data_IF_758624142788
#
_entry.id   IF_758624142788
#
_cell.length_a   1.000
_cell.length_b   1.000
_cell.length_c   1.000
_cell.angle_alpha   90.00
_cell.angle_beta   90.00
_cell.angle_gamma   90.00
#
_symmetry.space_group_name_H-M   'P 1'
#
loop_
_entity.id
_entity.type
_entity.pdbx_description
1 polymer ?
#
# COMPACT_ATOMS: atom_id res chain seq x y z
N UNK A 1 -3.34 19.66 -15.87
CA UNK A 1 -4.03 18.71 -15.98
C UNK A 1 -3.16 17.54 -15.58
N UNK A 2 -3.63 16.80 -14.67
CA UNK A 2 -2.65 15.45 -14.02
C UNK A 2 -2.76 14.48 -15.19
N UNK A 3 -1.29 14.07 -15.28
CA UNK A 3 -1.07 13.03 -15.93
C UNK A 3 -0.73 11.97 -14.91
N UNK A 4 -0.72 10.16 -15.71
CA UNK A 4 -0.42 9.27 -14.80
C UNK A 4 0.92 8.41 -15.85
N UNK A 5 1.51 8.27 -15.20
CA UNK A 5 3.13 7.40 -15.74
C UNK A 5 3.62 6.37 -14.85
N UNK A 6 4.80 5.65 -14.86
CA UNK A 6 5.13 4.80 -14.63
C UNK A 6 6.49 5.60 -13.46
N UNK A 7 6.81 5.36 -12.57
CA UNK A 7 7.64 5.85 -11.56
C UNK A 7 9.27 6.11 -11.99
N UNK A 8 9.91 7.00 -12.41
CA UNK A 8 11.44 6.85 -13.08
C UNK A 8 12.10 7.85 -11.57
N UNK A 9 14.02 7.37 -11.97
CA UNK A 9 14.33 7.80 -10.76
C UNK A 9 14.66 9.36 -10.36
N UNK A 10 14.28 9.63 -11.05
CA UNK A 10 14.09 11.48 -11.34
C UNK A 10 12.66 11.97 -10.18
N UNK A 11 11.60 11.07 -9.94
CA UNK A 11 10.47 11.20 -9.42
C UNK A 11 11.17 10.49 -7.70
N UNK A 12 12.25 10.38 -7.90
CA UNK A 12 12.48 9.27 -6.29
C UNK A 12 12.44 10.39 -5.03
N UNK A 13 12.97 11.71 -4.81
CA UNK A 13 12.88 12.62 -3.97
C UNK A 13 11.39 12.76 -3.61
N UNK A 14 10.72 13.63 -4.61
CA UNK A 14 9.40 13.82 -4.30
C UNK A 14 8.26 12.69 -3.78
N UNK A 15 8.85 11.62 -4.14
CA UNK A 15 7.84 10.42 -4.01
C UNK A 15 7.78 10.04 -2.68
N UNK A 16 9.18 9.63 -2.79
CA UNK A 16 10.01 10.28 -1.20
C UNK A 16 9.46 10.46 -0.17
N UNK A 17 9.41 12.00 -0.31
CA UNK A 17 8.82 12.81 0.98
C UNK A 17 7.10 13.03 0.74
N UNK A 18 6.38 13.00 -0.08
CA UNK A 18 5.11 12.95 -0.37
C UNK A 18 4.60 12.13 0.32
N UNK A 19 4.92 10.37 0.07
CA UNK A 19 4.99 9.24 0.86
C UNK A 19 5.25 9.09 2.19
N UNK A 20 6.18 9.64 2.90
CA UNK A 20 6.52 10.12 4.10
C UNK A 20 5.46 10.63 5.05
N UNK A 21 5.43 12.08 4.27
CA UNK A 21 4.53 12.99 5.25
C UNK A 21 2.79 12.30 5.45
N UNK A 22 2.03 11.66 3.80
CA UNK A 22 0.86 11.42 4.01
C UNK A 22 0.99 10.12 4.82
N UNK A 23 1.64 9.31 5.40
CA UNK A 23 1.56 7.95 6.10
C UNK A 23 1.76 8.67 7.46
N UNK A 24 2.69 9.33 7.69
CA UNK A 24 2.97 9.75 9.19
C UNK A 24 1.61 10.60 9.76
N UNK A 25 1.34 11.50 8.74
CA UNK A 25 -0.21 12.36 9.40
C UNK A 25 -1.06 11.58 9.24
N UNK A 26 -1.45 10.89 7.99
CA UNK A 26 -2.47 10.13 7.82
C UNK A 26 -3.37 8.72 8.24
N UNK A 27 -1.63 7.56 7.51
CA UNK A 27 -2.23 6.83 7.94
C UNK A 27 -2.67 5.85 9.13
N UNK A 28 -3.54 4.98 9.39
CA UNK A 28 -4.15 4.74 10.83
C UNK A 28 -3.00 3.96 11.60
N UNK A 29 -2.29 2.95 10.98
CA UNK A 29 -1.06 2.06 11.52
C UNK A 29 -0.31 2.49 12.29
N UNK A 30 0.29 3.49 11.44
CA UNK A 30 1.30 4.91 11.16
C UNK A 30 1.50 5.33 12.65
N UNK A 31 0.41 6.39 12.48
CA UNK A 31 -0.33 7.05 13.88
C UNK A 31 -0.11 6.12 14.86
N UNK A 32 -0.66 4.96 14.79
CA UNK A 32 -1.14 4.52 16.56
C UNK A 32 0.53 4.14 17.02
N UNK A 33 1.01 3.62 15.99
CA UNK A 33 2.62 3.44 16.83
C UNK A 33 3.83 4.44 16.73
N UNK A 34 2.99 5.57 16.21
CA UNK A 34 3.95 7.07 16.60
C UNK A 34 5.12 6.58 15.95
N UNK A 35 4.93 6.32 14.36
CA UNK A 35 5.89 5.83 13.15
C UNK A 35 6.36 7.55 12.90
N UNK A 36 7.32 8.01 12.98
CA UNK A 36 8.06 9.48 12.56
C UNK A 36 8.11 9.48 11.16
N UNK A 37 8.39 10.83 10.81
CA UNK A 37 9.09 11.25 9.17
C UNK A 37 10.37 9.97 9.43
N UNK A 38 10.97 10.66 10.19
CA UNK A 38 12.28 9.97 9.79
C UNK A 38 12.22 8.26 9.11
N UNK A 39 11.93 7.95 10.30
CA UNK A 39 11.64 6.09 10.77
C UNK A 39 10.55 5.63 9.11
N UNK A 40 9.24 6.75 9.14
CA UNK A 40 8.64 5.81 7.84
C UNK A 40 9.09 6.13 6.43
N UNK A 41 10.13 7.24 6.17
CA UNK A 41 11.16 7.53 5.46
C UNK A 41 11.87 6.97 4.78
N UNK A 42 12.62 5.90 5.89
CA UNK A 42 13.85 4.70 5.70
C UNK A 42 13.10 3.81 4.47
N UNK A 43 11.72 3.30 5.27
CA UNK A 43 10.96 2.51 4.44
C UNK A 43 10.32 3.21 3.02
N UNK A 44 9.91 3.95 2.80
CA UNK A 44 9.53 4.91 1.95
C UNK A 44 11.07 4.81 0.59
N UNK A 45 11.93 5.17 1.10
CA UNK A 45 13.24 4.93 0.10
C UNK A 45 13.60 3.60 -0.43
N UNK A 46 13.25 2.65 0.64
CA UNK A 46 13.59 1.34 0.31
C UNK A 46 12.81 0.94 -1.00
N UNK A 47 11.54 1.11 -1.11
CA UNK A 47 10.12 0.58 -1.59
C UNK A 47 10.38 1.46 -2.80
N UNK A 48 10.88 2.79 -2.85
CA UNK A 48 10.88 3.33 -4.11
C UNK A 48 12.01 3.08 -5.18
N UNK A 49 13.19 2.80 -4.37
CA UNK A 49 14.23 1.71 -4.91
C UNK A 49 13.55 0.80 -5.84
N UNK A 50 13.00 0.06 -5.24
CA UNK A 50 12.30 -1.15 -5.48
C UNK A 50 11.45 -0.93 -6.85
N UNK A 51 10.31 -0.17 -6.46
CA UNK A 51 9.19 0.33 -7.59
C UNK A 51 10.08 0.90 -8.93
N UNK A 52 10.94 1.67 -8.74
CA UNK A 52 12.04 1.96 -9.65
C UNK A 52 12.16 0.97 -10.61
N UNK A 53 13.12 -0.15 -10.50
CA UNK A 53 13.46 -1.42 -10.47
C UNK A 53 12.17 -1.86 -11.38
N UNK A 54 11.02 -2.55 -10.85
CA UNK A 54 10.09 -2.79 -10.73
C UNK A 54 9.15 -2.84 -11.78
N UNK A 55 9.54 -1.41 -12.36
CA UNK A 55 8.28 -0.40 -13.60
C UNK A 55 7.14 -0.74 -12.84
N UNK A 56 6.35 -1.15 -11.64
CA UNK A 56 5.36 -1.62 -11.44
C UNK A 56 4.32 -0.42 -10.91
N UNK A 57 5.12 0.71 -10.43
CA UNK A 57 4.06 1.67 -9.94
C UNK A 57 4.22 2.46 -10.43
N UNK A 58 3.36 4.05 -10.33
CA UNK A 58 2.70 5.00 -10.62
C UNK A 58 2.74 5.70 -9.91
N UNK A 59 3.38 7.07 -10.32
CA UNK A 59 2.81 8.62 -10.10
C UNK A 59 2.04 9.18 -11.01
N UNK A 60 1.04 10.15 -10.14
CA UNK A 60 0.36 11.70 -10.75
C UNK A 60 0.86 12.33 -10.59
N UNK A 61 1.13 13.30 -11.72
CA UNK A 61 1.96 14.33 -11.98
C UNK A 61 0.95 16.08 -12.51
N UNK A 62 1.26 17.27 -12.16
CA UNK A 62 0.96 18.10 -12.53
C UNK A 62 1.76 18.51 -14.05
N UNK A 63 0.98 19.17 -14.99
CA UNK A 63 2.26 19.34 -16.16
C UNK A 63 3.69 19.94 -16.28
N UNK A 64 4.02 20.74 -14.77
CA UNK A 64 5.17 21.01 -14.75
C UNK A 64 5.80 20.10 -13.11
N UNK A 65 5.74 18.71 -13.75
CA UNK A 65 6.32 17.82 -12.87
C UNK A 65 6.29 17.29 -11.53
N UNK A 66 5.23 18.04 -11.33
CA UNK A 66 4.81 18.08 -9.61
C UNK A 66 4.01 16.98 -9.44
N UNK A 67 4.78 15.83 -8.52
CA UNK A 67 4.06 14.97 -7.95
C UNK A 67 3.18 15.15 -7.04
N UNK A 68 1.74 14.77 -7.02
CA UNK A 68 0.44 15.12 -6.64
C UNK A 68 0.17 13.91 -6.00
N UNK A 69 0.40 12.66 -6.33
CA UNK A 69 0.11 11.44 -5.72
C UNK A 69 0.69 10.06 -6.36
N UNK A 70 0.54 9.18 -5.67
CA UNK A 70 1.42 8.03 -6.25
C UNK A 70 0.67 6.52 -5.71
N UNK A 71 0.94 5.32 -6.24
CA UNK A 71 0.58 3.73 -6.07
C UNK A 71 1.93 2.93 -6.39
N UNK A 72 2.38 2.08 -4.95
CA UNK A 72 3.43 1.72 -4.94
C UNK A 72 3.02 0.17 -4.99
N UNK A 73 3.65 -0.49 -5.74
CA UNK A 73 3.19 -1.92 -6.01
C UNK A 73 4.01 -2.21 -6.44
N UNK A 74 4.14 -4.25 -6.10
CA UNK A 74 5.11 -4.94 -6.70
C UNK A 74 4.57 -6.37 -6.51
N UNK A 75 5.41 -7.23 -7.22
CA UNK A 75 4.65 -8.69 -7.22
C UNK A 75 5.25 -9.01 -5.76
N UNK A 76 4.08 -10.27 -5.58
CA UNK A 76 3.47 -10.90 -4.36
C UNK A 76 4.72 -11.78 -3.53
N UNK A 77 5.01 -12.29 -4.41
CA UNK A 77 6.25 -12.97 -4.16
C UNK A 77 7.45 -12.57 -4.38
N UNK A 78 7.64 -11.57 -4.34
CA UNK A 78 9.52 -10.97 -4.33
C UNK A 78 9.81 -10.75 -2.52
N UNK A 79 11.07 -10.59 -2.26
CA UNK A 79 11.63 -10.28 -1.58
C UNK A 79 11.26 -9.26 -0.88
N UNK A 80 10.92 -8.79 -0.03
CA UNK A 80 10.68 -6.98 0.44
C UNK A 80 11.85 -6.46 0.53
N UNK A 81 12.36 -5.43 0.08
CA UNK A 81 13.40 -4.78 0.32
C UNK A 81 13.97 -4.63 2.21
N UNK A 82 15.87 -4.80 1.45
CA UNK A 82 16.33 -4.96 3.01
C UNK A 82 15.92 -3.22 3.62
N UNK A 83 15.37 -3.38 5.04
CA UNK A 83 14.98 -2.19 5.47
C UNK A 83 16.38 -2.43 6.81
N UNK A 84 17.16 -1.80 7.04
CA UNK A 84 18.46 -1.91 8.10
C UNK A 84 17.55 -1.40 9.27
N UNK A 85 17.68 -2.61 10.25
CA UNK A 85 16.94 -2.21 11.64
C UNK A 85 15.74 -1.16 11.72
N UNK A 86 14.78 -1.24 10.57
CA UNK A 86 13.27 -0.60 11.17
C UNK A 86 12.73 -1.16 12.64
N UNK A 87 12.59 -0.02 13.14
CA UNK A 87 12.06 -0.30 15.08
C UNK A 87 11.26 -1.13 14.98
N UNK A 88 11.17 -1.51 16.41
CA UNK A 88 10.34 -2.78 16.57
C UNK A 88 8.68 -2.70 16.30
N UNK A 89 7.94 -1.25 16.27
CA UNK A 89 6.80 -1.01 15.36
C UNK A 89 6.86 -1.87 14.05
N UNK A 90 7.98 -1.63 13.21
CA UNK A 90 7.73 -2.18 11.66
C UNK A 90 7.53 -3.57 11.66
N UNK A 91 8.18 -4.41 12.95
CA UNK A 91 8.03 -5.44 13.16
C UNK A 91 6.51 -6.11 13.60
N UNK A 92 6.03 -5.02 14.04
CA UNK A 92 4.39 -5.69 14.59
C UNK A 92 3.47 -5.32 13.34
N UNK A 93 4.01 -4.31 12.48
CA UNK A 93 3.15 -4.36 11.15
C UNK A 93 3.21 -5.37 10.33
N UNK A 94 4.47 -6.04 9.72
CA UNK A 94 4.76 -6.94 9.20
C UNK A 94 4.34 -8.09 9.54
N UNK A 95 4.14 -8.19 10.90
CA UNK A 95 3.66 -9.78 11.23
C UNK A 95 1.76 -9.49 11.00
N UNK A 96 1.40 -8.53 11.28
CA UNK A 96 0.46 -8.05 11.23
C UNK A 96 -0.23 -8.39 10.00
N UNK A 97 0.46 -7.97 8.48
CA UNK A 97 0.16 -7.92 6.82
C UNK A 97 0.08 -9.40 6.96
N UNK A 98 1.19 -10.28 7.28
CA UNK A 98 1.60 -11.77 6.69
C UNK A 98 0.24 -11.82 7.51
N UNK A 99 -0.42 -12.06 8.75
CA UNK A 99 -1.26 -12.70 9.19
C UNK A 99 -2.55 -12.64 8.37
N UNK A 100 -2.90 -11.45 7.92
CA UNK A 100 -3.77 -11.08 7.07
C UNK A 100 -3.45 -12.12 5.67
N UNK A 101 -2.14 -12.07 5.08
CA UNK A 101 -1.89 -12.71 3.94
C UNK A 101 -2.07 -14.31 3.93
N UNK A 102 -1.80 -15.12 4.87
CA UNK A 102 -1.63 -16.08 5.57
C UNK A 102 -3.11 -16.71 5.66
N UNK A 103 -4.27 -15.69 5.84
CA UNK A 103 -5.49 -16.35 6.06
C UNK A 103 -6.04 -15.80 4.96
N UNK A 104 -5.62 -15.23 4.04
CA UNK A 104 -6.11 -15.33 2.28
C UNK A 104 -5.81 -16.43 1.60
N UNK A 105 -4.32 -16.76 1.66
CA UNK A 105 -3.75 -18.04 0.92
C UNK A 105 -4.18 -19.32 1.68
N UNK A 106 -4.57 -19.72 2.90
CA UNK A 106 -5.31 -21.10 3.85
C UNK A 106 -6.83 -20.94 3.08
N UNK A 107 -7.76 -19.61 3.18
CA UNK A 107 -9.08 -19.90 2.40
C UNK A 107 -9.27 -20.05 0.88
N UNK A 108 -8.41 -19.64 0.62
CA UNK A 108 -8.30 -20.28 -1.03
C UNK A 108 -7.52 -21.59 -1.88
N UNK A 109 -6.86 -22.00 -0.59
CA UNK A 109 -5.88 -23.09 -1.09
C UNK A 109 -5.27 -22.78 -2.29
N UNK A 110 -4.54 -21.39 -2.54
CA UNK A 110 -4.17 -21.08 -3.57
C UNK A 110 -2.93 -21.85 -4.39
N UNK A 111 -3.23 -22.07 -6.10
CA UNK A 111 -2.09 -22.57 -6.40
C UNK A 111 -1.27 -22.10 -6.55
N UNK A 112 0.27 -22.55 -6.19
CA UNK A 112 1.56 -21.94 -6.27
C UNK A 112 1.66 -21.10 -7.60
N UNK A 113 1.19 -21.10 -8.57
CA UNK A 113 1.56 -20.27 -10.31
C UNK A 113 0.63 -19.07 -9.94
N UNK A 114 -0.69 -19.08 -9.15
CA UNK A 114 -1.35 -17.71 -9.02
C UNK A 114 -0.61 -16.20 -7.94
N UNK A 115 -0.10 -16.92 -6.87
CA UNK A 115 0.96 -16.04 -6.43
C UNK A 115 1.62 -15.23 -7.25
N UNK A 116 2.11 -16.19 -7.87
CA UNK A 116 3.04 -15.47 -9.19
C UNK A 116 2.69 -14.98 -10.05
N UNK A 117 1.44 -14.48 -10.03
CA UNK A 117 0.71 -14.11 -10.43
C UNK A 117 -0.31 -12.95 -10.33
N UNK A 118 0.35 -12.35 -8.71
CA UNK A 118 -0.56 -11.60 -7.89
C UNK A 118 0.22 -10.44 -7.98
N UNK A 119 -0.09 -9.03 -7.95
CA UNK A 119 -0.09 -7.85 -7.73
C UNK A 119 -0.75 -7.45 -6.46
N UNK A 120 0.63 -7.09 -5.70
CA UNK A 120 0.66 -6.46 -4.41
C UNK A 120 0.49 -4.75 -4.35
N UNK A 121 -0.48 -4.30 -4.42
CA UNK A 121 -0.89 -2.71 -3.87
C UNK A 121 -0.66 -2.35 -2.34
N UNK A 122 0.79 -2.08 -2.52
CA UNK A 122 1.70 -1.86 -1.17
C UNK A 122 1.28 -0.24 -0.22
N UNK A 123 1.32 0.80 -1.36
CA UNK A 123 1.16 2.33 -0.36
C UNK A 123 0.31 3.03 -1.87
N UNK A 124 -0.38 3.73 -1.30
CA UNK A 124 -1.09 4.50 -1.67
C UNK A 124 -1.47 6.12 -1.42
N UNK A 125 -1.75 7.31 -1.77
CA UNK A 125 -1.50 8.46 -1.27
C UNK A 125 -1.61 9.37 -2.24
N UNK A 126 -2.01 10.89 -2.22
CA UNK A 126 -2.45 11.88 -3.02
C UNK A 126 -2.86 12.82 -1.85
N UNK A 127 -1.93 13.72 -2.63
CA UNK A 127 -1.90 15.31 -1.24
C UNK A 127 -3.40 16.21 -1.32
N UNK A 128 -3.37 16.09 -0.58
CA UNK A 128 -4.52 16.90 0.22
C UNK A 128 -6.03 17.72 -0.42
N UNK A 129 -4.93 18.68 -1.38
CA UNK A 129 -5.25 19.87 -2.60
C UNK A 129 -5.68 19.26 -3.19
N UNK A 130 -5.67 17.87 -3.85
CA UNK A 130 -6.04 17.26 -5.21
C UNK A 130 -7.54 15.98 -4.55
N UNK A 131 -7.69 16.32 -3.63
CA UNK A 131 -8.94 15.47 -2.74
C UNK A 131 -10.23 15.41 -3.75
N UNK A 132 -10.84 14.81 -3.86
CA UNK A 132 -11.69 14.99 -4.62
C UNK A 132 -12.02 14.48 -6.31
N UNK A 133 -10.41 14.92 -6.75
CA UNK A 133 -10.17 15.15 -8.47
C UNK A 133 -10.40 13.50 -8.85
N UNK A 134 -10.85 12.42 -7.70
CA UNK A 134 -10.87 10.98 -8.78
C UNK A 134 -9.23 10.20 -9.05
N UNK A 135 -7.78 11.80 -8.53
CA UNK A 135 -6.96 11.25 -8.48
C UNK A 135 -6.13 9.68 -7.96
N UNK A 136 -6.87 9.40 -6.93
CA UNK A 136 -6.50 7.74 -6.21
C UNK A 136 -7.28 6.74 -7.01
N UNK A 137 -8.56 6.56 -7.45
CA UNK A 137 -9.16 5.90 -8.01
C UNK A 137 -8.12 5.68 -9.52
N UNK A 138 -7.98 6.75 -10.08
CA UNK A 138 -7.17 7.05 -11.63
C UNK A 138 -5.82 6.44 -11.29
N UNK A 139 -5.05 6.40 -10.77
CA UNK A 139 -3.62 5.62 -9.94
C UNK A 139 -4.22 4.13 -9.69
N UNK A 140 -5.17 3.80 -8.94
CA UNK A 140 -5.47 2.34 -9.27
C UNK A 140 -5.87 1.44 -10.50
N UNK A 141 -6.66 2.37 -11.09
CA UNK A 141 -7.06 1.97 -12.46
C UNK A 141 -5.59 1.69 -13.57
N UNK A 142 -5.15 2.95 -13.77
CA UNK A 142 -3.85 2.25 -14.02
C UNK A 142 -2.71 1.33 -14.28
N UNK A 143 -2.99 1.34 -12.37
CA UNK A 143 -1.82 0.38 -12.00
C UNK A 143 -2.50 -1.28 -12.55
N UNK A 144 -3.82 -1.43 -12.23
CA UNK A 144 -4.39 -2.35 -12.60
C UNK A 144 -4.12 -2.53 -14.40
N UNK A 145 -4.32 -1.64 -15.15
CA UNK A 145 -4.55 -1.56 -16.64
C UNK A 145 -2.34 -2.11 -16.97
N UNK A 146 -1.91 -1.57 -16.07
CA UNK A 146 -0.16 -2.04 -15.98
C UNK A 146 -0.07 -3.57 -16.09
N UNK A 147 -0.74 -3.83 -14.64
CA UNK A 147 -0.31 -5.29 -14.20
C UNK A 147 -1.39 -6.27 -15.13
N UNK A 148 -2.17 -6.18 -15.71
CA UNK A 148 -2.80 -6.62 -17.06
C UNK A 148 -1.78 -6.69 -17.98
N UNK A 149 -1.32 -5.52 -18.27
CA UNK A 149 -0.09 -5.74 -19.58
C UNK A 149 0.95 -6.59 -19.11
N UNK A 150 1.55 -6.90 -17.81
CA UNK A 150 2.42 -7.58 -17.36
C UNK A 150 1.97 -9.15 -17.23
N UNK A 151 0.81 -9.35 -17.19
CA UNK A 151 0.30 -10.69 -16.91
C UNK A 151 -0.35 -11.32 -15.74
N UNK A 152 -0.33 -10.24 -14.82
CA UNK A 152 -1.05 -10.68 -13.35
C UNK A 152 -2.86 -10.37 -13.49
N UNK A 153 -3.32 -11.74 -12.54
CA UNK A 153 -4.37 -12.25 -13.05
C UNK A 153 -4.91 -11.88 -11.66
N UNK A 154 -4.18 -11.10 -10.75
CA UNK A 154 -4.66 -10.85 -9.02
C UNK A 154 -4.22 -9.73 -8.72
N UNK A 155 -5.00 -8.95 -8.08
CA UNK A 155 -4.17 -7.57 -7.01
C UNK A 155 -4.61 -7.59 -6.11
N UNK A 156 -4.05 -7.59 -5.02
CA UNK A 156 -4.02 -7.46 -3.31
C UNK A 156 -3.99 -5.83 -3.11
N UNK A 157 -4.50 -5.95 -1.63
CA UNK A 157 -3.95 -4.78 -0.83
C UNK A 157 -4.45 -5.20 0.66
N UNK A 158 -3.87 -4.63 1.39
CA UNK A 158 -4.05 -4.41 2.55
C UNK A 158 -4.55 -2.94 3.07
N UNK A 159 -5.60 -2.82 3.77
CA UNK A 159 -6.62 -1.48 3.54
C UNK A 159 -6.50 -1.40 4.79
N UNK A 160 -5.84 -0.38 5.66
CA UNK A 160 -5.93 -0.02 6.99
C UNK A 160 -7.05 1.21 7.24
N UNK A 161 -7.26 1.99 6.71
CA UNK A 161 -8.41 3.34 6.61
C UNK A 161 -9.73 2.77 6.12
N UNK A 162 -11.24 3.29 6.61
CA UNK A 162 -12.02 3.25 6.29
C UNK A 162 -12.05 3.72 4.52
N UNK A 163 -11.54 4.95 4.31
CA UNK A 163 -11.43 5.95 2.70
C UNK A 163 -11.31 4.96 2.14
N UNK A 164 -9.69 4.41 1.95
CA UNK A 164 -9.49 3.63 1.22
C UNK A 164 -10.07 2.01 0.86
N UNK A 165 -10.82 1.24 2.25
CA UNK A 165 -11.71 0.26 2.30
C UNK A 165 -12.50 0.74 1.09
N UNK A 166 -13.19 2.01 1.45
CA UNK A 166 -14.37 2.33 0.37
C UNK A 166 -14.00 2.72 -1.02
N UNK A 167 -13.25 3.26 -0.91
CA UNK A 167 -12.58 3.30 -2.57
C UNK A 167 -12.32 2.00 -3.16
N UNK A 168 -11.56 1.01 -2.82
CA UNK A 168 -11.26 -0.05 -3.17
C UNK A 168 -12.47 -0.71 -3.70
N UNK A 169 -13.52 -0.84 -2.50
CA UNK A 169 -14.88 -1.60 -2.96
C UNK A 169 -15.45 -1.27 -4.43
N UNK A 170 -15.21 0.64 -3.91
CA UNK A 170 -16.09 1.06 -5.47
C UNK A 170 -15.22 1.10 -6.58
N UNK A 171 -13.79 0.76 -6.63
CA UNK A 171 -13.21 0.12 -8.46
C UNK A 171 -13.75 -1.36 -8.13
N UNK A 172 -14.43 -2.00 -7.31
CA UNK A 172 -14.40 -3.57 -7.69
C UNK A 172 -13.42 -4.54 -6.85
N UNK A 173 -12.68 -4.02 -6.22
CA UNK A 173 -11.96 -4.83 -5.10
C UNK A 173 -13.05 -5.53 -4.75
N UNK A 174 -13.09 -7.45 -3.88
CA UNK A 174 -14.14 -7.94 -3.13
C UNK A 174 -12.92 -7.96 -1.56
N UNK A 175 -13.79 -7.75 -0.53
CA UNK A 175 -13.49 -8.45 1.00
C UNK A 175 -13.15 -9.60 0.81
N UNK A 176 -11.89 -10.18 1.61
CA UNK A 176 -11.57 -11.35 1.59
C UNK A 176 -10.99 -12.05 2.81
N UNK A 177 -10.77 -10.81 3.86
CA UNK A 177 -9.59 -11.25 5.48
C UNK A 177 -10.02 -9.98 5.95
N UNK A 178 -10.77 -9.68 7.14
CA UNK A 178 -10.54 -8.75 8.41
C UNK A 178 -10.42 -9.04 9.47
N UNK A 179 -9.18 -8.10 9.58
CA UNK A 179 -8.86 -8.35 10.97
C UNK A 179 -9.04 -7.20 11.98
N UNK A 180 -9.39 -7.33 13.40
CA UNK A 180 -9.85 -6.21 13.70
C UNK A 180 -8.65 -5.88 14.77
N UNK A 181 -8.84 -4.38 14.82
CA UNK A 181 -7.82 -3.85 15.74
C UNK A 181 -8.09 -3.84 17.28
N UNK A 182 -8.47 -4.08 17.66
CA UNK A 182 -8.95 -4.30 19.11
C UNK A 182 -8.92 -5.98 19.58
N UNK A 183 -8.52 -6.71 18.83
CA UNK A 183 -8.64 -7.78 19.05
C UNK A 183 -6.98 -8.35 18.88
N UNK A 184 -6.42 -7.50 18.17
CA UNK A 184 -4.79 -7.95 18.06
C UNK A 184 -3.72 -7.48 18.84
N UNK A 185 -3.20 -8.92 19.15
CA UNK A 185 -2.38 -8.66 20.29
C UNK A 185 -0.61 -8.90 19.60
N UNK A 186 0.23 -8.16 20.04
CA UNK A 186 1.15 -8.71 19.65
C UNK A 186 2.52 -8.47 20.51
N UNK A 187 3.22 -9.60 21.11
CA UNK A 187 4.16 -9.41 21.98
C UNK A 187 3.26 -8.81 23.61
N UNK A 188 1.91 -9.79 23.65
CA UNK A 188 1.18 -9.07 24.90
C UNK A 188 0.64 -7.87 24.89
N UNK A 189 0.86 -7.22 24.00
CA UNK A 189 0.13 -5.51 23.83
C UNK A 189 -0.95 -5.36 22.83
N UNK A 190 -1.59 -4.30 23.37
CA UNK A 190 -3.03 -4.23 22.02
C UNK A 190 -2.21 -3.10 21.21
N UNK A 191 -1.40 -2.87 20.61
CA UNK A 191 -0.56 -2.08 19.95
C UNK A 191 -1.70 -1.26 18.60
N UNK A 192 -2.44 -1.65 18.29
CA UNK A 192 -3.77 -0.98 17.23
C UNK A 192 -4.81 -0.09 17.99
N UNK A 193 -4.80 -0.55 19.50
CA UNK A 193 -6.04 -0.13 20.26
C UNK A 193 -6.24 1.74 20.29
N UNK A 194 -5.25 2.01 19.48
CA UNK A 194 -5.78 3.85 19.97
C UNK A 194 -6.33 4.13 18.32
N UNK A 195 -6.32 2.97 17.52
CA UNK A 195 -7.01 3.45 16.17
C UNK A 195 -8.48 3.58 16.47
N UNK A 196 -9.04 4.90 15.81
CA UNK A 196 -10.34 4.87 16.11
C UNK A 196 -11.16 5.47 14.72
N UNK A 197 -10.13 5.83 13.41
CA UNK A 197 -10.99 6.11 12.43
C UNK A 197 -11.05 4.88 11.73
N UNK A 198 -10.55 3.49 11.91
CA UNK A 198 -11.17 2.35 11.45
C UNK A 198 -10.95 1.32 12.27
N UNK A 199 -12.44 0.36 12.46
CA UNK A 199 -12.38 -0.80 13.81
C UNK A 199 -11.42 -2.08 12.88
N UNK A 200 -10.69 -2.33 11.55
CA UNK A 200 -10.00 -3.43 11.10
C UNK A 200 -9.91 -2.91 9.70
N UNK A 201 -8.48 -3.75 10.07
CA UNK A 201 -7.61 -4.13 8.70
C UNK A 201 -8.57 -5.07 7.58
N UNK A 202 -8.28 -4.19 6.27
CA UNK A 202 -8.81 -5.56 5.73
C UNK A 202 -8.08 -5.77 4.29
N UNK A 203 -7.63 -7.13 4.14
CA UNK A 203 -6.84 -7.46 2.70
C UNK A 203 -8.54 -8.04 1.87
N UNK A 204 -8.69 -6.91 0.56
CA UNK A 204 -8.95 -7.00 -0.62
C UNK A 204 -8.51 -7.17 -1.75
N UNK A 205 -9.11 -8.25 -2.72
CA UNK A 205 -8.36 -8.27 -3.73
C UNK A 205 -9.24 -8.21 -4.89
N UNK A 206 -8.86 -8.26 -6.00
CA UNK A 206 -10.04 -7.87 -7.58
C UNK A 206 -9.00 -8.89 -8.79
N UNK A 207 -9.95 -9.52 -9.17
CA UNK A 207 -9.59 -10.22 -10.06
C UNK A 207 -9.05 -9.18 -11.60
N UNK A 208 -8.11 -9.76 -12.40
CA UNK A 208 -7.55 -8.82 -13.19
C UNK A 208 -8.16 -9.17 -15.02
#
# INVERSE_FOLDING_TARGET
MVKFRIIESQDFEQTVDLCSQLFVNNEPITKSLQINYQEFRLLAEAYLRKAIVDRLSIVATEDNGIIVGFVISEHLMTIPPYTQELSHKFAAIHKFSQELKYSYFDKYQYYYWELFQTLHIFLLGVKDEYKNQKIATNLIRENLRLAKLNYFSVAISELTGIASQNLFRKIGFQEQVTLSYDSYIFKGEKIFSSIKESTSCKLMSYRI
#
